data_IF_757895901213
#
_entry.id   IF_757895901213
#
_cell.length_a   1.000
_cell.length_b   1.000
_cell.length_c   1.000
_cell.angle_alpha   90.00
_cell.angle_beta   90.00
_cell.angle_gamma   90.00
#
_symmetry.space_group_name_H-M   'P 1'
#
loop_
_entity.id
_entity.type
_entity.pdbx_description
1 polymer ?
#
# COMPACT_ATOMS: atom_id res chain seq x y z
N UNK A 1 -0.19 -15.86 11.51
CA UNK A 1 -1.56 -14.59 11.35
C UNK A 1 -1.68 -14.20 9.88
N UNK A 2 -3.00 -14.06 9.47
CA UNK A 2 -3.16 -13.52 8.16
C UNK A 2 -3.41 -12.13 7.88
N UNK A 3 -2.71 -11.34 7.67
CA UNK A 3 -1.99 -9.95 7.22
C UNK A 3 -2.84 -8.91 6.49
N UNK A 4 -3.34 -10.30 5.05
CA UNK A 4 -4.02 -9.15 4.23
C UNK A 4 -4.69 -8.57 3.98
N UNK A 5 -5.91 -8.51 5.19
CA UNK A 5 -6.94 -7.70 5.41
C UNK A 5 -6.78 -6.68 5.79
N UNK A 6 -5.27 -6.64 6.30
CA UNK A 6 -4.89 -4.78 7.14
C UNK A 6 -4.35 -4.49 6.09
N UNK A 7 -2.95 -5.04 4.90
CA UNK A 7 -2.80 -4.69 3.73
C UNK A 7 -3.78 -4.29 2.60
N UNK A 8 -4.82 -4.57 2.51
CA UNK A 8 -5.43 -4.57 1.75
C UNK A 8 -6.11 -3.44 2.25
N UNK A 9 -6.84 -3.25 3.44
CA UNK A 9 -7.39 -1.97 3.75
C UNK A 9 -6.64 -0.50 3.88
N UNK A 10 -5.50 -0.83 4.03
CA UNK A 10 -4.40 0.37 4.25
C UNK A 10 -4.28 0.98 2.68
N UNK A 11 -3.96 -0.07 1.66
CA UNK A 11 -3.91 0.12 0.39
C UNK A 11 -5.30 0.41 -0.32
N UNK A 12 -5.96 0.30 0.16
CA UNK A 12 -7.77 0.70 -0.41
C UNK A 12 -7.56 2.13 0.15
N UNK A 13 -6.91 3.06 0.98
CA UNK A 13 -7.43 4.27 1.84
C UNK A 13 -6.31 4.86 0.93
N UNK A 14 -5.58 4.16 0.47
CA UNK A 14 -3.97 5.49 -0.15
C UNK A 14 -5.23 5.76 -1.69
N UNK A 15 -5.73 4.50 -2.12
CA UNK A 15 -6.03 4.59 -3.51
C UNK A 15 -7.30 5.50 -3.40
N UNK A 16 -8.18 5.05 -2.04
CA UNK A 16 -9.26 6.61 -1.83
C UNK A 16 -9.10 7.33 -1.95
N UNK A 17 -7.41 7.87 -1.31
CA UNK A 17 -7.20 9.30 -0.85
C UNK A 17 -6.85 10.11 -2.42
N UNK A 18 -5.87 9.14 -3.48
CA UNK A 18 -5.34 9.55 -4.46
C UNK A 18 -6.54 9.77 -5.81
N UNK A 19 -7.73 8.98 -5.52
CA UNK A 19 -8.80 9.39 -6.06
C UNK A 19 -9.84 10.48 -5.39
N UNK A 20 -9.76 11.14 -4.30
CA UNK A 20 -10.60 11.81 -3.62
C UNK A 20 -10.38 13.12 -4.64
N UNK A 21 -11.27 13.91 -4.71
CA UNK A 21 -11.94 14.95 -5.18
C UNK A 21 -11.34 16.14 -4.41
N UNK A 22 -10.61 17.60 -4.27
CA UNK A 22 -10.06 18.50 -3.43
C UNK A 22 -11.48 18.89 -2.46
N UNK A 23 -12.30 19.16 -3.03
CA UNK A 23 -13.39 19.37 -1.83
C UNK A 23 -13.87 18.14 -0.86
N UNK A 24 -13.84 17.08 -1.19
CA UNK A 24 -13.84 15.65 -0.55
C UNK A 24 -12.72 16.04 0.69
N UNK A 25 -11.68 16.22 0.50
CA UNK A 25 -10.46 15.74 1.34
C UNK A 25 -8.96 17.35 0.88
N UNK A 26 -8.84 17.30 2.19
CA UNK A 26 -7.68 18.62 1.60
C UNK A 26 -6.51 18.02 1.31
N UNK A 27 -6.05 18.71 -0.29
CA UNK A 27 -4.68 17.60 -0.85
C UNK A 27 -3.27 17.56 -0.13
N UNK A 28 -3.19 19.15 1.29
CA UNK A 28 -2.48 18.88 2.20
C UNK A 28 -2.35 17.76 3.19
N UNK A 29 -3.43 17.28 3.19
CA UNK A 29 -3.73 15.78 4.40
C UNK A 29 -3.26 15.16 3.66
N UNK A 30 -3.97 14.59 2.48
CA UNK A 30 -3.82 13.21 1.81
C UNK A 30 -2.42 12.98 1.53
N UNK A 31 -1.48 14.45 1.47
CA UNK A 31 -0.02 14.05 0.95
C UNK A 31 0.63 13.65 2.05
N UNK A 32 -0.13 14.11 3.70
CA UNK A 32 0.24 14.38 5.09
C UNK A 32 -0.22 12.30 5.56
N UNK A 33 -1.06 11.77 4.84
CA UNK A 33 -1.63 10.57 5.13
C UNK A 33 0.09 9.48 4.70
N UNK A 34 -0.12 10.18 3.52
CA UNK A 34 0.49 8.70 2.48
C UNK A 34 2.05 9.16 3.10
N UNK A 35 2.74 10.52 3.90
CA UNK A 35 4.16 10.32 4.38
C UNK A 35 3.61 9.64 5.33
N UNK A 36 3.26 9.85 6.72
CA UNK A 36 3.22 9.10 7.54
C UNK A 36 3.14 7.48 7.59
N UNK A 37 2.28 7.10 6.22
CA UNK A 37 2.10 5.45 5.95
C UNK A 37 3.54 4.90 5.36
N UNK A 38 4.18 6.10 4.48
CA UNK A 38 5.32 5.74 4.35
C UNK A 38 6.37 5.85 5.41
N UNK A 39 6.33 6.37 6.31
CA UNK A 39 7.58 6.50 7.32
C UNK A 39 7.42 4.97 7.98
N UNK A 40 6.36 4.86 8.83
CA UNK A 40 6.32 3.31 9.43
C UNK A 40 6.52 2.61 8.29
N UNK A 41 6.26 2.55 6.92
CA UNK A 41 6.27 0.99 6.37
C UNK A 41 7.86 0.94 5.82
N UNK A 42 8.80 2.26 6.33
CA UNK A 42 9.92 1.97 6.37
C UNK A 42 10.95 1.61 7.47
N UNK A 43 10.28 1.92 8.55
CA UNK A 43 10.71 1.23 9.69
C UNK A 43 10.35 -0.08 10.04
N UNK A 44 9.89 -0.85 8.59
CA UNK A 44 10.18 -2.28 8.70
C UNK A 44 11.59 -2.85 8.60
N UNK A 45 11.86 -4.05 9.86
CA UNK A 45 13.27 -4.33 9.60
C UNK A 45 13.64 -5.06 8.43
N UNK A 46 15.04 -5.26 7.75
CA UNK A 46 15.30 -5.18 6.37
C UNK A 46 14.95 -7.06 6.61
N UNK A 47 15.32 -7.63 7.56
CA UNK A 47 15.30 -8.76 7.55
C UNK A 47 13.46 -9.60 7.54
N UNK A 48 12.75 -8.31 7.52
CA UNK A 48 11.14 -8.87 7.15
C UNK A 48 11.23 -8.11 5.72
N UNK A 49 11.67 -7.36 5.01
CA UNK A 49 11.38 -7.27 3.84
C UNK A 49 10.92 -8.28 2.94
N UNK A 50 11.73 -9.46 2.36
CA UNK A 50 11.85 -10.50 1.83
C UNK A 50 10.42 -11.58 2.06
N UNK A 51 10.19 -11.74 2.95
CA UNK A 51 8.84 -12.16 3.70
C UNK A 51 7.19 -10.87 3.52
N UNK A 52 7.61 -9.40 3.85
CA UNK A 52 6.48 -8.74 3.23
C UNK A 52 6.27 -8.66 1.55
N UNK A 53 7.94 -8.41 0.92
CA UNK A 53 7.47 -8.55 -0.65
C UNK A 53 6.76 -10.06 -1.21
N UNK A 54 7.15 -10.97 -0.57
CA UNK A 54 6.05 -12.31 -1.27
C UNK A 54 4.94 -12.01 -0.88
N UNK A 55 4.74 -11.56 0.51
CA UNK A 55 2.99 -11.09 1.00
C UNK A 55 2.12 -10.19 0.06
N UNK A 56 2.78 -9.10 -0.54
CA UNK A 56 2.17 -8.05 -1.23
C UNK A 56 2.53 -8.39 -2.67
N UNK A 57 2.94 -8.96 -3.13
CA UNK A 57 2.88 -10.03 -4.46
C UNK A 57 2.16 -11.06 -4.47
N UNK A 58 2.08 -11.67 -3.80
CA UNK A 58 0.87 -13.10 -3.88
C UNK A 58 -0.83 -12.18 -3.53
N UNK A 59 -1.34 -11.03 -2.57
CA UNK A 59 -2.06 -10.44 -2.71
C UNK A 59 -2.54 -9.67 -3.94
N UNK A 60 -1.18 -9.37 -4.62
CA UNK A 60 -1.91 -8.55 -5.98
C UNK A 60 -1.67 -8.99 -6.80
N UNK A 61 -1.66 -10.43 -6.66
CA UNK A 61 -1.95 -11.57 -7.45
C UNK A 61 -3.59 -12.05 -7.84
N UNK A 62 -3.82 -12.33 -5.89
CA UNK A 62 -5.40 -12.63 -5.75
C UNK A 62 -5.91 -11.19 -6.09
N UNK A 63 -6.10 -10.30 -6.20
CA UNK A 63 -6.64 -9.08 -6.36
C UNK A 63 -6.73 -8.30 -7.54
N UNK A 64 -5.96 -9.07 -8.80
CA UNK A 64 -5.81 -8.20 -9.99
C UNK A 64 -6.35 -8.12 -10.85
N UNK A 65 -7.82 -8.51 -10.76
CA UNK A 65 -9.01 -9.09 -12.00
C UNK A 65 -9.74 -8.09 -11.38
N UNK A 66 -9.95 -7.57 -10.24
CA UNK A 66 -10.69 -7.37 -9.26
C UNK A 66 -10.66 -6.24 -9.03
N UNK A 67 -9.57 -5.85 -8.06
CA UNK A 67 -9.07 -5.01 -8.32
C UNK A 67 -7.42 -4.02 -8.60
N UNK A 68 -7.71 -3.98 -9.82
CA UNK A 68 -6.15 -3.39 -10.93
C UNK A 68 -5.64 -2.52 -10.14
N UNK A 69 -5.70 -1.36 -9.87
CA UNK A 69 -5.35 -0.28 -9.65
C UNK A 69 -4.63 -0.60 -8.04
N UNK A 70 -4.91 -1.74 -7.25
CA UNK A 70 -4.81 -1.94 -5.85
C UNK A 70 -3.90 -2.96 -6.19
N UNK A 71 -4.06 -3.74 -7.13
CA UNK A 71 -2.68 -4.63 -7.53
C UNK A 71 -1.57 -3.88 -7.84
N UNK A 72 -1.52 -3.04 -8.76
CA UNK A 72 -0.47 -2.51 -9.11
C UNK A 72 0.35 -1.75 -7.93
N UNK A 73 -0.73 -0.99 -7.39
CA UNK A 73 0.16 -0.21 -5.96
C UNK A 73 0.89 -1.37 -5.45
N UNK A 74 0.50 -2.82 -4.99
CA UNK A 74 1.01 -3.30 -3.93
C UNK A 74 2.29 -4.01 -5.14
N UNK A 75 1.93 -4.02 -6.20
CA UNK A 75 3.45 -4.20 -6.93
C UNK A 75 4.52 -3.50 -7.01
N UNK A 76 4.13 -2.21 -6.78
CA UNK A 76 5.09 -0.99 -6.53
C UNK A 76 5.57 -0.64 -5.80
N UNK A 77 5.20 -1.20 -4.48
CA UNK A 77 5.45 -1.24 -3.08
C UNK A 77 6.91 -2.22 -3.14
N UNK A 78 5.84 -3.84 -3.20
CA UNK A 78 6.99 -4.96 -3.48
C UNK A 78 8.40 -4.57 -3.88
N UNK A 79 8.19 -3.71 -5.03
CA UNK A 79 9.40 -3.35 -5.86
C UNK A 79 10.53 -2.27 -5.30
N UNK A 80 9.99 -1.30 -4.11
CA UNK A 80 10.64 -0.77 -3.61
C UNK A 80 10.97 -1.25 -2.33
N UNK A 81 10.46 -1.91 -1.90
CA UNK A 81 11.47 -2.90 -1.17
C UNK A 81 12.95 -3.45 -1.24
N UNK A 82 13.78 -3.19 -0.42
CA UNK A 82 14.75 -3.42 -0.90
C UNK A 82 16.25 -2.37 -1.69
N UNK A 83 15.44 -1.45 -2.07
CA UNK A 83 16.43 -0.30 -2.67
C UNK A 83 16.92 0.84 -1.57
#
# INVERSE_FOLDING_TARGET
MNLDPIIMAMVSCIDMLDAAEPDEVEPSYAVKVQQVMGEYLQAIPPSDEPELRTMLLRIAGDVSEEEPTIAAYLRQWAGNLGE
#
